data_IF_102337638235
#
_entry.id   IF_102337638235
#
_cell.length_a   1.000
_cell.length_b   1.000
_cell.length_c   1.000
_cell.angle_alpha   90.00
_cell.angle_beta   90.00
_cell.angle_gamma   90.00
#
_symmetry.space_group_name_H-M   'P 1'
#
loop_
_entity.id
_entity.type
_entity.pdbx_description
1 polymer ?
#
# COMPACT_ATOMS: atom_id res chain seq x y z
N UNK A 1 45.78 -31.27 -37.18
CA UNK A 1 45.92 -32.19 -36.11
C UNK A 1 46.61 -31.65 -35.13
N UNK A 2 46.25 -30.71 -33.85
CA UNK A 2 46.07 -30.97 -32.30
C UNK A 2 44.63 -29.92 -31.82
N UNK A 3 44.25 -30.97 -30.65
CA UNK A 3 43.06 -30.15 -30.33
C UNK A 3 42.43 -29.28 -30.09
N UNK A 4 41.43 -28.81 -30.62
CA UNK A 4 40.76 -27.35 -29.46
C UNK A 4 40.28 -27.88 -28.30
N UNK A 5 40.70 -27.78 -27.32
CA UNK A 5 40.43 -28.76 -25.45
C UNK A 5 39.58 -27.62 -25.18
N UNK A 6 38.60 -26.96 -25.91
CA UNK A 6 37.68 -26.10 -25.13
C UNK A 6 36.88 -26.71 -24.25
N UNK A 7 36.68 -25.99 -22.59
CA UNK A 7 36.76 -26.62 -21.53
C UNK A 7 35.42 -27.25 -21.37
N UNK A 8 34.86 -27.99 -20.49
CA UNK A 8 33.50 -28.38 -20.38
C UNK A 8 33.04 -27.43 -19.20
N UNK A 9 33.48 -26.54 -19.51
CA UNK A 9 32.62 -25.07 -18.03
C UNK A 9 31.60 -24.87 -17.57
N UNK A 10 31.05 -26.26 -16.95
CA UNK A 10 30.34 -26.42 -16.17
C UNK A 10 28.73 -25.84 -16.63
N UNK A 11 27.91 -26.49 -16.54
CA UNK A 11 26.24 -26.00 -16.89
C UNK A 11 25.64 -25.95 -15.19
N UNK A 12 26.72 -26.57 -14.05
CA UNK A 12 26.35 -25.89 -12.91
C UNK A 12 27.36 -24.19 -12.66
N UNK A 13 27.74 -23.52 -13.56
CA UNK A 13 27.45 -21.85 -13.50
C UNK A 13 26.04 -21.55 -13.81
N UNK A 14 26.28 -21.88 -15.21
CA UNK A 14 25.06 -21.08 -15.83
C UNK A 14 23.51 -21.70 -14.48
N UNK A 15 23.47 -22.71 -14.13
CA UNK A 15 22.00 -23.30 -13.16
C UNK A 15 22.40 -22.27 -11.71
N UNK A 16 23.29 -22.22 -11.14
CA UNK A 16 23.96 -21.49 -10.11
C UNK A 16 23.52 -19.82 -10.41
N UNK A 17 23.60 -19.37 -11.86
CA UNK A 17 23.47 -17.96 -11.87
C UNK A 17 21.78 -17.91 -12.01
N UNK A 18 21.21 -18.67 -12.43
CA UNK A 18 19.79 -18.72 -12.33
C UNK A 18 19.13 -18.92 -11.37
N UNK A 19 19.78 -19.90 -10.29
CA UNK A 19 19.06 -19.64 -8.81
C UNK A 19 19.30 -18.70 -8.21
N UNK A 20 20.60 -17.75 -8.44
CA UNK A 20 21.19 -16.81 -7.66
C UNK A 20 20.06 -15.72 -8.06
N UNK A 21 19.62 -15.49 -9.12
CA UNK A 21 18.49 -14.40 -9.94
C UNK A 21 16.97 -15.03 -9.26
N UNK A 22 16.95 -15.72 -9.04
CA UNK A 22 16.22 -16.62 -8.66
C UNK A 22 15.48 -16.15 -6.83
N UNK A 23 16.30 -16.44 -6.76
CA UNK A 23 17.06 -15.81 -4.99
C UNK A 23 16.49 -14.17 -5.02
N UNK A 24 17.48 -13.43 -5.66
CA UNK A 24 17.75 -12.04 -6.07
C UNK A 24 15.94 -11.49 -6.62
N UNK A 25 15.38 -12.13 -7.00
CA UNK A 25 14.35 -11.77 -7.36
C UNK A 25 13.20 -11.97 -5.96
N UNK A 26 13.28 -13.28 -5.31
CA UNK A 26 12.41 -13.71 -3.81
C UNK A 26 12.76 -12.56 -2.96
N UNK A 27 14.20 -12.21 -2.90
CA UNK A 27 14.34 -10.96 -1.56
C UNK A 27 14.16 -9.58 -2.20
N UNK A 28 13.83 -9.29 -3.41
CA UNK A 28 12.85 -7.94 -4.06
C UNK A 28 11.54 -7.95 -3.26
N UNK A 29 10.86 -9.37 -3.24
CA UNK A 29 9.41 -10.14 -3.39
C UNK A 29 9.18 -10.01 -1.32
N UNK A 30 10.51 -10.52 -0.71
CA UNK A 30 10.63 -10.57 0.61
C UNK A 30 11.37 -9.76 1.35
N UNK A 31 11.88 -9.37 1.17
CA UNK A 31 12.95 -7.42 1.50
C UNK A 31 12.09 -6.37 1.52
N UNK A 32 10.37 -6.70 0.80
CA UNK A 32 9.45 -5.90 1.50
C UNK A 32 9.52 -5.98 3.12
N UNK A 33 10.28 -5.34 4.00
CA UNK A 33 10.60 -6.18 5.28
C UNK A 33 9.36 -5.61 6.45
N UNK A 34 8.35 -6.89 6.67
CA UNK A 34 7.66 -6.87 7.82
C UNK A 34 8.18 -6.08 8.55
N UNK A 35 8.53 -4.83 8.75
CA UNK A 35 7.94 -4.20 9.87
C UNK A 35 6.71 -4.69 10.32
N UNK A 36 6.28 -5.28 11.64
CA UNK A 36 4.62 -5.49 11.66
C UNK A 36 4.39 -4.27 11.99
N UNK A 37 4.03 -3.50 10.40
CA UNK A 37 3.19 -2.05 10.57
C UNK A 37 2.09 -2.19 11.46
N UNK A 38 1.92 -2.05 12.66
CA UNK A 38 0.96 -1.73 13.78
C UNK A 38 0.66 -0.40 12.79
N UNK A 39 -0.95 -0.52 12.56
CA UNK A 39 -1.57 0.46 12.50
C UNK A 39 -1.20 1.61 13.58
N UNK A 40 -1.35 3.43 13.37
CA UNK A 40 -1.25 4.14 14.60
C UNK A 40 -2.53 4.15 15.06
N UNK A 41 -2.96 4.62 16.31
CA UNK A 41 -4.28 4.82 17.01
C UNK A 41 -5.15 5.51 15.29
N UNK A 42 -4.69 6.93 15.33
CA UNK A 42 -5.39 7.31 14.25
C UNK A 42 -5.85 6.56 12.80
N UNK A 43 -4.73 5.92 12.34
CA UNK A 43 -5.20 4.67 11.33
C UNK A 43 -6.16 3.89 11.82
N UNK A 44 -6.23 3.08 12.65
CA UNK A 44 -6.81 2.43 13.44
C UNK A 44 -8.73 3.13 13.56
N UNK A 45 -8.46 4.35 14.19
CA UNK A 45 -9.90 5.00 13.95
C UNK A 45 -10.80 5.17 12.71
N UNK A 46 -9.53 5.64 11.62
CA UNK A 46 -9.95 5.92 10.35
C UNK A 46 -10.67 4.99 9.62
N UNK A 47 -9.44 3.70 9.97
CA UNK A 47 -10.32 2.50 9.10
C UNK A 47 -12.05 2.05 9.59
N UNK A 48 -11.83 1.93 11.52
CA UNK A 48 -12.85 1.95 11.96
C UNK A 48 -14.36 2.79 11.54
N UNK A 49 -13.88 3.60 11.65
CA UNK A 49 -15.13 5.02 10.83
C UNK A 49 -15.05 4.50 9.60
N UNK A 50 -14.52 4.40 8.46
CA UNK A 50 -14.56 4.18 7.03
C UNK A 50 -15.77 2.83 6.86
N UNK A 51 -15.32 1.86 8.01
CA UNK A 51 -16.07 0.69 7.85
C UNK A 51 -17.30 1.04 8.34
N UNK A 52 -17.80 1.37 8.94
CA UNK A 52 -18.63 1.71 9.75
C UNK A 52 -20.02 2.80 9.18
N UNK A 53 -19.24 3.66 8.58
CA UNK A 53 -20.10 4.51 7.58
C UNK A 53 -20.79 3.81 6.89
N UNK A 54 -19.68 3.11 5.62
CA UNK A 54 -19.89 2.58 4.64
C UNK A 54 -21.36 1.46 4.73
N UNK A 55 -20.71 0.56 5.64
CA UNK A 55 -21.43 -0.42 6.06
C UNK A 55 -23.50 0.35 6.35
N UNK A 56 -23.34 1.05 7.13
CA UNK A 56 -24.66 1.92 7.36
C UNK A 56 -25.18 2.66 6.56
N UNK A 57 -24.34 3.53 5.84
CA UNK A 57 -24.86 3.64 4.13
C UNK A 57 -25.97 2.69 3.48
N UNK A 58 -25.40 1.80 3.79
CA UNK A 58 -26.10 0.49 3.21
C UNK A 58 -27.10 -0.26 3.75
N UNK A 59 -27.66 0.23 5.14
CA UNK A 59 -28.39 -0.15 5.71
C UNK A 59 -28.24 -1.68 6.37
N UNK A 60 -26.89 -1.65 6.57
CA UNK A 60 -26.55 -3.28 6.92
C UNK A 60 -26.06 -3.12 8.09
N UNK A 61 -26.55 -4.36 8.93
CA UNK A 61 -25.60 -4.87 10.46
C UNK A 61 -24.43 -5.02 10.68
N UNK A 62 -23.80 -5.65 11.73
CA UNK A 62 -22.58 -6.36 11.75
C UNK A 62 -23.00 -7.62 11.18
N UNK A 63 -23.75 -8.69 11.85
CA UNK A 63 -23.62 -10.23 11.37
C UNK A 63 -23.62 -10.13 9.77
N UNK A 64 -24.97 -8.93 9.27
CA UNK A 64 -25.14 -9.56 7.92
C UNK A 64 -23.97 -8.97 6.83
N UNK A 65 -23.35 -7.72 7.10
CA UNK A 65 -21.87 -7.81 6.70
C UNK A 65 -20.85 -8.49 6.38
N UNK A 66 -21.09 -8.73 7.70
CA UNK A 66 -19.26 -10.30 7.75
C UNK A 66 -20.34 -11.21 6.85
N UNK A 67 -21.41 -11.72 7.12
CA UNK A 67 -21.50 -12.92 6.26
C UNK A 67 -21.52 -12.58 5.39
N UNK A 68 -21.88 -11.29 4.32
CA UNK A 68 -21.80 -10.61 3.16
C UNK A 68 -19.90 -10.87 2.31
N UNK A 69 -19.28 -10.59 3.41
CA UNK A 69 -17.63 -10.73 3.44
C UNK A 69 -17.12 -12.16 3.56
N UNK A 70 -17.95 -13.37 3.74
CA UNK A 70 -17.17 -14.37 4.20
C UNK A 70 -16.25 -14.20 4.99
N UNK A 71 -16.43 -13.33 6.52
CA UNK A 71 -15.60 -12.55 7.37
C UNK A 71 -16.44 -13.22 8.66
N UNK A 72 -15.61 -13.29 9.96
CA UNK A 72 -16.16 -13.73 11.70
C UNK A 72 -16.68 -12.37 12.00
N UNK A 73 -18.37 -12.48 12.34
CA UNK A 73 -18.58 -11.25 12.79
C UNK A 73 -17.88 -10.61 13.86
N UNK A 74 -16.97 -11.55 14.90
CA UNK A 74 -16.14 -10.66 15.77
C UNK A 74 -15.12 -9.81 15.10
N UNK A 75 -14.45 -10.37 14.04
CA UNK A 75 -13.63 -9.64 13.17
C UNK A 75 -13.91 -8.18 13.07
N UNK A 76 -15.19 -8.19 12.00
CA UNK A 76 -15.73 -7.17 11.69
C UNK A 76 -16.20 -5.99 12.96
N UNK A 77 -16.76 -6.40 13.94
CA UNK A 77 -17.00 -6.20 15.30
C UNK A 77 -15.93 -5.06 16.07
N UNK A 78 -14.66 -5.98 15.95
CA UNK A 78 -13.37 -5.75 16.22
C UNK A 78 -12.94 -4.21 15.56
N UNK A 79 -12.65 -4.62 14.36
CA UNK A 79 -12.23 -3.67 13.29
C UNK A 79 -13.26 -2.62 13.53
N UNK A 80 -14.56 -2.26 13.65
CA UNK A 80 -14.94 -1.25 13.75
C UNK A 80 -15.29 -0.51 15.14
N UNK A 81 -14.69 -1.73 16.17
CA UNK A 81 -14.25 -0.72 17.45
C UNK A 81 -12.67 -0.25 17.42
N UNK A 82 -11.72 -0.38 16.52
CA UNK A 82 -10.80 0.16 16.62
C UNK A 82 -9.68 -0.98 18.00
N UNK A 83 -10.28 -2.45 17.90
CA UNK A 83 -9.12 -3.03 18.51
C UNK A 83 -8.43 -4.21 17.50
N UNK A 84 -8.99 -4.19 16.52
CA UNK A 84 -7.28 -4.43 15.48
C UNK A 84 -6.42 -3.43 14.81
N UNK A 85 -5.21 -3.84 15.41
CA UNK A 85 -4.20 -2.85 14.85
C UNK A 85 -3.42 -3.54 13.36
N UNK A 86 -3.50 -4.63 13.47
CA UNK A 86 -3.32 -5.40 12.38
C UNK A 86 -4.00 -6.28 11.55
N UNK A 87 -4.58 -5.51 10.81
CA UNK A 87 -5.83 -6.45 9.99
C UNK A 87 -5.09 -7.20 9.25
N UNK A 88 -5.68 -8.36 8.44
CA UNK A 88 -5.63 -9.17 7.11
C UNK A 88 -5.52 -8.34 6.16
N UNK A 89 -4.56 -8.48 5.46
CA UNK A 89 -4.82 -7.71 3.20
C UNK A 89 -6.31 -8.44 3.45
N UNK A 90 -6.54 -9.71 3.27
CA UNK A 90 -7.59 -10.63 3.04
C UNK A 90 -8.77 -10.50 3.41
N UNK A 91 -8.93 -9.55 4.52
CA UNK A 91 -10.03 -9.76 5.56
C UNK A 91 -9.80 -7.95 4.61
N UNK A 92 -9.75 -7.47 4.98
CA UNK A 92 -9.55 -5.87 4.25
C UNK A 92 -9.94 -6.01 2.64
N UNK A 93 -9.76 -6.53 2.22
CA UNK A 93 -10.08 -6.84 0.55
C UNK A 93 -11.40 -7.15 0.68
N UNK A 94 -11.86 -7.87 0.95
CA UNK A 94 -13.68 -9.03 1.69
C UNK A 94 -14.40 -8.11 2.13
N UNK A 95 -14.24 -7.23 2.93
CA UNK A 95 -14.82 -6.58 3.98
C UNK A 95 -15.34 -5.13 2.31
N UNK A 96 -13.73 -4.53 1.94
CA UNK A 96 -13.90 -4.12 1.07
C UNK A 96 -14.76 -3.86 -0.61
N UNK A 97 -14.59 -5.58 -1.12
CA UNK A 97 -15.39 -5.58 -2.09
C UNK A 97 -17.17 -6.07 -1.06
N UNK A 98 -17.53 -6.37 -0.17
CA UNK A 98 -18.54 -6.28 0.27
C UNK A 98 -19.12 -5.36 1.28
N UNK A 99 -18.72 -4.43 1.39
CA UNK A 99 -19.26 -2.66 1.45
C UNK A 99 -18.93 -2.11 0.07
N UNK A 100 -18.35 -2.06 -0.71
CA UNK A 100 -17.94 -1.37 -2.18
C UNK A 100 -16.95 -0.24 -1.66
N UNK A 101 -16.31 -0.74 -1.30
CA UNK A 101 -14.69 -0.15 -0.97
C UNK A 101 -13.89 -0.47 -1.86
N UNK A 102 -12.80 0.72 -2.56
CA UNK A 102 -11.98 0.56 -3.36
C UNK A 102 -10.65 -0.23 -2.28
N UNK A 103 -9.89 -1.10 -3.01
CA UNK A 103 -8.75 -1.77 -1.70
C UNK A 103 -7.95 -0.35 -1.56
N UNK A 104 -7.60 0.26 -2.20
CA UNK A 104 -6.74 1.36 -2.32
C UNK A 104 -6.83 2.15 -1.01
N UNK A 105 -8.36 2.41 -0.98
CA UNK A 105 -8.84 3.79 -0.09
C UNK A 105 -8.38 2.88 1.56
N UNK A 106 -8.51 1.70 1.43
CA UNK A 106 -8.70 0.72 2.55
C UNK A 106 -6.87 0.96 2.97
N UNK A 107 -6.22 0.74 2.08
CA UNK A 107 -4.78 0.45 2.38
C UNK A 107 -4.10 1.91 3.10
N UNK A 108 -4.46 2.65 2.36
CA UNK A 108 -4.08 4.33 2.17
C UNK A 108 -4.66 4.51 3.97
N UNK A 109 -6.13 4.34 4.15
CA UNK A 109 -6.63 4.55 5.72
C UNK A 109 -5.43 3.68 6.38
N UNK A 110 -5.08 2.42 6.17
CA UNK A 110 -3.94 1.44 7.13
C UNK A 110 -2.93 2.09 6.87
N UNK A 111 -2.26 2.83 6.20
CA UNK A 111 -0.70 3.67 5.48
C UNK A 111 0.02 2.05 5.24
N UNK A 112 -0.68 1.34 4.39
CA UNK A 112 0.28 0.37 3.96
C UNK A 112 -0.08 0.85 2.34
N UNK A 113 -0.25 2.04 1.60
CA UNK A 113 -0.39 2.34 0.57
C UNK A 113 -0.04 4.06 1.48
N UNK A 114 0.85 4.42 1.36
CA UNK A 114 1.51 6.26 1.56
C UNK A 114 1.30 6.96 0.20
N UNK A 115 0.95 8.21 0.38
CA UNK A 115 0.71 8.84 -0.69
C UNK A 115 1.79 9.15 -1.65
N UNK A 116 3.38 9.09 -1.65
CA UNK A 116 4.54 8.74 -1.98
C UNK A 116 4.14 7.52 -3.03
N UNK A 117 3.52 6.18 -2.85
CA UNK A 117 3.46 5.39 -3.13
C UNK A 117 2.06 4.73 -4.44
N UNK A 118 1.64 5.92 -4.15
CA UNK A 118 0.01 6.21 -5.23
C UNK A 118 0.36 6.03 -6.50
N UNK A 119 -0.47 5.60 -7.50
CA UNK A 119 -0.26 5.92 -8.94
C UNK A 119 -0.41 7.07 -9.20
N UNK A 120 0.53 7.93 -10.12
CA UNK A 120 0.47 9.30 -10.84
C UNK A 120 -1.36 9.85 -11.22
N UNK A 121 -1.79 10.90 -10.86
CA UNK A 121 -3.49 10.79 -11.54
C UNK A 121 -3.75 10.62 -12.66
N UNK A 122 -2.70 10.99 -13.95
CA UNK A 122 -3.05 10.29 -14.96
C UNK A 122 -2.46 8.89 -15.37
N UNK A 123 -1.78 7.96 -14.54
CA UNK A 123 -1.80 6.35 -14.92
C UNK A 123 -3.11 5.85 -14.39
N UNK A 124 -3.53 6.41 -12.80
CA UNK A 124 -4.82 6.12 -12.48
C UNK A 124 -6.21 6.14 -13.60
N UNK A 125 -6.26 7.26 -13.74
CA UNK A 125 -7.22 7.83 -14.69
C UNK A 125 -7.47 6.79 -16.23
N UNK A 126 -6.43 7.02 -16.64
CA UNK A 126 -6.17 6.11 -18.22
C UNK A 126 -5.90 4.78 -18.02
N UNK A 127 -6.30 3.91 -16.62
CA UNK A 127 -6.43 2.36 -16.16
C UNK A 127 -7.89 2.16 -15.60
N UNK A 128 -8.54 3.41 -15.36
CA UNK A 128 -9.37 3.08 -14.96
C UNK A 128 -10.88 3.33 -15.80
N UNK A 129 -10.36 4.35 -16.59
CA UNK A 129 -11.02 5.12 -17.76
C UNK A 129 -10.23 4.48 -19.16
N UNK A 130 -10.04 4.16 -19.62
CA UNK A 130 -9.51 4.09 -21.11
C UNK A 130 -9.32 4.72 -22.14
N UNK A 131 -11.13 4.77 -22.18
CA UNK A 131 -11.64 5.24 -23.56
C UNK A 131 -11.82 7.20 -23.15
N UNK A 132 -11.37 7.52 -21.76
CA UNK A 132 -11.32 9.10 -21.64
C UNK A 132 -10.06 9.52 -22.60
N UNK A 133 -10.74 10.84 -23.23
CA UNK A 133 -9.60 11.61 -24.01
C UNK A 133 -8.47 12.25 -23.38
N UNK A 134 -7.44 12.05 -23.79
CA UNK A 134 -6.05 12.50 -23.72
C UNK A 134 -6.30 14.04 -22.76
N UNK A 135 -6.81 15.12 -23.93
CA UNK A 135 -7.13 16.14 -23.31
C UNK A 135 -8.09 16.78 -22.33
N UNK A 136 -9.11 15.79 -22.07
CA UNK A 136 -9.96 15.90 -20.54
C UNK A 136 -9.11 15.56 -19.20
N UNK A 137 -7.94 14.30 -19.27
CA UNK A 137 -6.99 14.34 -18.67
C UNK A 137 -6.16 15.30 -18.38
N UNK A 138 -5.83 15.87 -19.05
CA UNK A 138 -4.55 17.43 -18.92
C UNK A 138 -5.59 18.56 -18.00
N UNK A 139 -7.04 18.75 -18.98
CA UNK A 139 -7.97 19.54 -18.19
C UNK A 139 -8.31 19.06 -16.73
N UNK A 140 -8.54 17.79 -16.17
CA UNK A 140 -8.42 17.63 -14.84
C UNK A 140 -7.15 17.91 -14.15
N UNK A 141 -5.93 17.87 -14.74
CA UNK A 141 -4.94 18.12 -13.79
C UNK A 141 -4.66 19.49 -13.82
N UNK A 142 -5.47 20.37 -14.70
CA UNK A 142 -4.77 21.69 -14.73
C UNK A 142 -6.10 22.32 -13.80
N UNK A 143 -7.45 21.49 -13.62
CA UNK A 143 -8.17 22.18 -12.39
C UNK A 143 -7.68 21.66 -10.93
N UNK A 144 -7.21 20.62 -11.06
CA UNK A 144 -6.41 20.51 -9.51
C UNK A 144 -5.64 21.08 -9.14
N UNK A 145 -4.44 21.63 -10.12
CA UNK A 145 -3.45 22.21 -9.74
C UNK A 145 -3.44 23.66 -9.24
N UNK A 146 -4.72 24.35 -9.87
CA UNK A 146 -5.18 25.41 -10.10
C UNK A 146 -5.88 25.31 -8.87
N UNK A 147 -6.92 24.86 -8.38
CA UNK A 147 -7.54 24.51 -7.05
C UNK A 147 -6.60 24.41 -6.02
N UNK A 148 -5.73 23.83 -6.15
CA UNK A 148 -4.71 23.44 -4.71
C UNK A 148 -3.74 25.00 -4.64
N UNK A 149 -3.20 25.52 -5.81
CA UNK A 149 -2.67 27.15 -5.90
C UNK A 149 -3.59 27.93 -5.55
N UNK A 150 -4.69 27.77 -4.87
CA UNK A 150 -5.68 29.20 -4.65
C UNK A 150 -5.79 28.55 -3.15
N UNK A 151 -5.46 27.78 -2.05
CA UNK A 151 -6.14 26.97 -1.27
C UNK A 151 -4.56 27.62 0.01
N UNK A 152 -4.83 28.54 0.56
CA UNK A 152 -3.49 28.62 1.60
C UNK A 152 -2.63 27.70 2.19
N UNK A 153 -1.29 28.44 2.03
CA UNK A 153 -0.19 28.25 2.69
C UNK A 153 -0.31 26.93 4.05
N UNK A 154 0.08 25.60 3.20
CA UNK A 154 0.35 24.69 4.63
C UNK A 154 -0.13 23.07 4.69
N UNK A 155 -0.25 22.79 3.01
CA UNK A 155 -0.19 21.45 2.86
C UNK A 155 0.76 21.13 1.70
N UNK A 156 1.25 20.30 2.24
CA UNK A 156 2.46 19.70 1.28
C UNK A 156 1.96 18.58 0.63
N UNK A 157 1.78 17.82 -0.37
CA UNK A 157 1.21 16.92 -1.03
C UNK A 157 2.65 16.41 -1.98
N UNK A 158 3.85 16.02 -1.53
CA UNK A 158 4.85 15.72 -2.00
C UNK A 158 6.05 14.74 -0.87
N UNK A 159 6.61 14.18 -1.41
CA UNK A 159 7.25 13.23 -0.39
C UNK A 159 8.17 14.46 0.35
N UNK A 160 8.36 14.64 1.94
CA UNK A 160 9.19 15.01 2.50
C UNK A 160 10.39 15.17 2.08
N UNK A 161 11.22 16.04 2.10
CA UNK A 161 12.34 16.23 1.87
C UNK A 161 13.15 15.45 2.95
N UNK A 162 14.01 14.28 2.56
CA UNK A 162 14.44 13.19 3.69
C UNK A 162 15.53 14.78 5.05
N UNK A 163 14.68 14.32 5.38
CA UNK A 163 15.75 15.09 6.93
C UNK A 163 16.77 14.09 6.85
N UNK A 164 17.98 14.57 6.65
CA UNK A 164 19.21 14.29 6.94
C UNK A 164 19.38 13.56 8.44
N UNK A 165 19.04 12.45 8.97
CA UNK A 165 19.29 12.01 10.11
C UNK A 165 20.32 12.40 10.05
N UNK A 166 21.22 13.44 11.03
CA UNK A 166 21.94 13.73 11.97
C UNK A 166 22.62 12.38 12.78
N UNK A 167 23.40 11.73 12.24
CA UNK A 167 24.28 10.79 13.08
C UNK A 167 24.47 10.97 14.22
N UNK A 168 24.43 10.00 14.68
CA UNK A 168 24.28 9.47 17.36
C UNK A 168 25.05 10.63 17.65
N UNK A 169 24.73 10.87 18.95
CA UNK A 169 25.46 10.88 20.00
C UNK A 169 25.14 10.17 20.44
N UNK A 170 26.15 9.21 21.22
CA UNK A 170 25.88 8.36 21.97
C UNK A 170 26.66 9.16 23.62
N UNK A 171 26.37 10.13 24.06
CA UNK A 171 26.65 10.33 25.81
C UNK A 171 26.68 9.20 26.45
N UNK A 172 27.85 8.82 27.25
CA UNK A 172 27.85 7.78 27.36
C UNK A 172 27.74 8.19 29.39
N UNK A 173 26.78 7.50 29.89
CA UNK A 173 26.49 7.68 31.10
C UNK A 173 27.91 7.03 32.34
N UNK A 174 28.65 7.87 32.37
CA UNK A 174 29.89 7.41 33.20
C UNK A 174 29.64 7.64 34.34
N UNK A 175 30.05 6.79 35.69
CA UNK A 175 30.09 6.40 36.97
C UNK A 175 30.50 8.17 37.59
#
# INVERSE_FOLDING_TARGET
MTEHHYCRYSNNVVELYYFVELIQQSVVKYGVQREIVFMTPEQTVNLAQLLREKRTELGLNIPVAAQRAHVDRGTLWRLEDGRITYPRAEVLIALGTALGIPPADLFTAVGWLPANQLPGLRTYLRTKYPDMPIQLVAQIEEQIRTSIGKRSVGVYYGPSPRTRQKGGDYAEDSH
#
